data_IF_797134027771
#
_entry.id   IF_797134027771
#
_cell.length_a   1.000
_cell.length_b   1.000
_cell.length_c   1.000
_cell.angle_alpha   90.00
_cell.angle_beta   90.00
_cell.angle_gamma   90.00
#
_symmetry.space_group_name_H-M   'P 1'
#
loop_
_entity.id
_entity.type
_entity.pdbx_description
1 polymer ?
#
# COMPACT_ATOMS: atom_id res chain seq x y z
N UNK A 1 -1.81 -5.59 -5.77
CA UNK A 1 -1.58 -7.48 -5.42
C UNK A 1 -0.29 -7.38 -6.46
N UNK A 2 -0.56 -7.03 -7.46
CA UNK A 2 0.43 -7.20 -8.58
C UNK A 2 2.23 -7.55 -8.20
N UNK A 3 2.59 -6.35 -7.21
CA UNK A 3 3.96 -6.56 -6.63
C UNK A 3 4.21 -7.77 -6.04
N UNK A 4 3.32 -8.28 -5.17
CA UNK A 4 3.78 -9.59 -4.24
C UNK A 4 3.70 -10.35 -4.88
N UNK A 5 3.01 -10.45 -5.84
CA UNK A 5 2.89 -11.66 -6.78
C UNK A 5 4.56 -12.22 -7.62
N UNK A 6 4.43 -10.65 -8.02
CA UNK A 6 6.43 -11.19 -8.51
C UNK A 6 6.97 -11.13 -8.03
N UNK A 7 7.54 -11.23 -6.53
CA UNK A 7 8.33 -11.59 -5.55
C UNK A 7 8.60 -12.92 -5.45
N UNK A 8 7.35 -13.50 -6.06
CA UNK A 8 7.73 -15.01 -5.85
C UNK A 8 7.49 -15.96 -4.76
N UNK A 9 7.98 -17.22 -4.54
CA UNK A 9 7.59 -18.15 -3.68
C UNK A 9 8.10 -17.81 -2.18
N UNK A 10 9.09 -17.09 -1.84
CA UNK A 10 10.19 -16.50 -0.71
C UNK A 10 8.66 -15.37 -0.10
N UNK A 11 7.06 -14.65 -1.01
CA UNK A 11 6.35 -14.15 -0.32
C UNK A 11 5.15 -14.79 -0.10
N UNK A 12 4.93 -16.26 -0.45
CA UNK A 12 3.58 -16.80 -0.52
C UNK A 12 3.11 -17.00 0.94
N UNK A 13 3.59 -16.83 2.28
CA UNK A 13 2.47 -17.08 3.27
C UNK A 13 2.40 -15.11 3.43
N UNK A 14 2.95 -14.21 3.05
CA UNK A 14 2.29 -12.87 2.63
C UNK A 14 1.13 -12.91 1.58
N UNK A 15 1.23 -13.26 0.47
CA UNK A 15 0.38 -13.32 -0.65
C UNK A 15 -1.04 -14.15 -0.16
N UNK A 16 -0.87 -14.78 0.47
CA UNK A 16 -2.22 -16.18 1.24
C UNK A 16 -2.54 -15.28 2.11
N UNK A 17 -2.30 -14.69 2.95
CA UNK A 17 -2.82 -13.32 4.03
C UNK A 17 -3.23 -12.17 3.52
N UNK A 18 -2.70 -12.20 2.46
CA UNK A 18 -3.20 -10.34 1.61
C UNK A 18 -4.44 -11.15 0.55
N UNK A 19 -4.72 -12.47 0.55
CA UNK A 19 -5.93 -12.85 -0.36
C UNK A 19 -6.82 -13.54 0.74
N UNK A 20 -6.60 -12.80 2.07
CA UNK A 20 -7.99 -12.74 3.14
C UNK A 20 -9.44 -12.37 2.30
N UNK A 21 -10.24 -13.09 2.48
CA UNK A 21 -11.64 -12.76 2.01
C UNK A 21 -12.57 -11.28 2.93
N UNK A 22 -11.20 -10.97 3.95
CA UNK A 22 -11.51 -9.84 4.79
C UNK A 22 -11.15 -8.67 4.76
N UNK A 23 -10.37 -8.85 3.57
CA UNK A 23 -9.83 -7.69 3.09
C UNK A 23 -10.37 -6.95 1.88
N UNK A 24 -11.06 -5.98 1.88
CA UNK A 24 -11.33 -4.91 0.86
C UNK A 24 -10.61 -4.75 -0.45
N UNK A 25 -10.58 -5.28 -1.35
CA UNK A 25 -9.78 -5.12 -2.60
C UNK A 25 -10.27 -4.08 -3.35
N UNK A 26 -9.54 -2.74 -3.76
CA UNK A 26 -9.94 -1.41 -4.37
C UNK A 26 -9.43 -1.95 -6.09
N UNK A 27 -10.08 -1.60 -6.76
CA UNK A 27 -9.66 -1.58 -7.99
C UNK A 27 -8.93 -0.49 -8.21
N UNK A 28 -7.86 -0.67 -9.30
CA UNK A 28 -7.12 0.37 -10.14
C UNK A 28 -7.16 0.22 -11.36
N UNK A 29 -7.18 1.77 -12.14
CA UNK A 29 -7.42 1.95 -13.09
C UNK A 29 -6.59 2.80 -14.49
N UNK A 30 -5.30 2.36 -13.32
CA UNK A 30 -3.81 2.78 -13.90
C UNK A 30 -3.16 1.49 -14.59
N UNK A 31 -2.24 2.22 -15.62
CA UNK A 31 -1.22 1.25 -16.44
C UNK A 31 -0.24 1.02 -15.09
N UNK A 32 0.52 -0.09 -15.39
CA UNK A 32 1.55 -0.89 -14.29
C UNK A 32 1.20 -1.22 -12.92
N UNK A 33 2.20 -1.53 -12.56
CA UNK A 33 2.04 -2.17 -10.75
C UNK A 33 2.80 -1.68 -9.89
N UNK A 34 3.35 -0.31 -10.17
CA UNK A 34 3.90 0.45 -8.94
C UNK A 34 3.23 0.85 -7.93
N UNK A 35 3.23 0.64 -6.32
CA UNK A 35 2.27 0.66 -5.64
C UNK A 35 2.63 1.93 -4.92
N UNK A 36 3.57 2.48 -4.54
CA UNK A 36 3.98 3.58 -4.47
C UNK A 36 3.19 5.23 -5.22
N UNK A 37 3.17 4.84 -6.21
CA UNK A 37 2.37 6.02 -7.59
C UNK A 37 0.71 5.66 -7.37
N UNK A 38 0.41 3.95 -7.42
CA UNK A 38 -1.13 4.07 -7.01
C UNK A 38 -1.46 4.66 -5.50
N UNK A 39 -0.86 4.53 -4.15
CA UNK A 39 -1.18 4.91 -3.08
C UNK A 39 -0.71 5.91 -3.06
N UNK A 40 -0.11 7.07 -3.31
CA UNK A 40 0.05 8.52 -3.43
C UNK A 40 -1.16 9.52 -4.21
N UNK A 41 -1.70 9.04 -5.63
CA UNK A 41 -2.49 9.12 -6.55
C UNK A 41 -3.96 9.08 -5.53
N UNK A 42 -4.23 7.78 -5.17
CA UNK A 42 -5.47 7.66 -4.06
C UNK A 42 -5.70 8.67 -2.94
N UNK A 43 -4.54 9.04 -2.50
CA UNK A 43 -4.84 9.39 -1.35
C UNK A 43 -4.69 11.01 -1.34
N UNK A 44 -4.29 11.09 -2.41
CA UNK A 44 -4.51 12.66 -2.96
C UNK A 44 -5.44 13.07 -3.28
N UNK A 45 -5.97 12.03 -4.08
CA UNK A 45 -7.78 12.18 -4.79
C UNK A 45 -8.83 12.19 -3.65
N UNK A 46 -8.51 11.07 -2.65
CA UNK A 46 -9.64 10.32 -1.14
C UNK A 46 -8.96 11.04 -0.24
N UNK A 47 -9.21 11.60 0.80
CA UNK A 47 -8.22 11.61 2.07
C UNK A 47 -9.18 10.60 3.18
N UNK A 48 -9.13 9.75 2.95
CA UNK A 48 -10.36 9.12 3.73
C UNK A 48 -9.54 7.43 4.31
N UNK A 49 -8.32 7.74 3.91
CA UNK A 49 -7.50 6.55 4.26
C UNK A 49 -6.40 6.59 5.19
N UNK A 50 -6.24 5.47 5.76
CA UNK A 50 -4.47 5.45 6.55
C UNK A 50 -3.96 4.91 5.67
N UNK A 51 -2.16 5.17 5.42
CA UNK A 51 -1.60 4.73 4.92
C UNK A 51 -0.27 3.76 5.43
N UNK A 52 -0.33 2.31 5.56
CA UNK A 52 0.27 1.40 6.34
C UNK A 52 2.10 1.18 5.35
N UNK A 53 2.97 1.70 5.83
CA UNK A 53 3.93 1.88 5.02
C UNK A 53 5.33 1.37 6.61
N UNK A 54 6.26 0.52 6.09
CA UNK A 54 7.85 0.75 6.68
C UNK A 54 8.25 1.73 5.69
N UNK A 55 8.05 1.57 4.00
CA UNK A 55 9.13 2.37 3.41
C UNK A 55 8.97 3.61 4.05
N UNK A 56 10.46 4.10 3.60
CA UNK A 56 11.23 5.75 4.20
C UNK A 56 10.87 7.05 2.95
N UNK A 57 10.65 6.53 1.60
CA UNK A 57 10.46 7.78 0.36
C UNK A 57 8.54 7.63 0.64
N UNK A 58 8.14 6.10 0.48
CA UNK A 58 6.67 6.57 0.36
C UNK A 58 6.59 7.35 1.49
N UNK A 59 7.21 7.15 3.06
CA UNK A 59 6.66 8.11 4.57
C UNK A 59 6.57 9.69 3.45
N UNK A 60 8.16 10.00 3.47
CA UNK A 60 8.20 10.95 2.58
C UNK A 60 6.82 11.95 2.05
N UNK A 61 6.89 10.76 0.70
CA UNK A 61 5.80 11.45 -0.04
C UNK A 61 4.61 11.65 0.72
N UNK A 62 4.10 10.94 1.36
CA UNK A 62 3.09 10.68 2.11
C UNK A 62 2.62 12.07 3.14
N UNK A 63 3.59 12.43 3.80
CA UNK A 63 4.18 13.47 4.56
C UNK A 63 3.69 14.65 4.51
N UNK A 64 4.10 14.76 2.96
CA UNK A 64 3.37 16.34 2.16
C UNK A 64 1.86 16.16 1.99
N UNK A 65 1.48 15.44 2.16
CA UNK A 65 -0.12 15.26 1.92
C UNK A 65 -1.21 15.59 3.00
N UNK A 66 -1.42 16.56 3.37
CA UNK A 66 -2.14 17.09 4.58
C UNK A 66 -3.95 16.24 4.53
N UNK A 67 -3.96 15.42 6.03
CA UNK A 67 -5.16 15.12 6.07
C UNK A 67 -4.77 12.94 6.17
N UNK A 68 -3.67 12.97 5.88
CA UNK A 68 -3.58 10.88 5.88
C UNK A 68 -2.24 10.18 6.31
N UNK A 69 -3.09 10.03 7.83
CA UNK A 69 -2.25 9.45 8.65
C UNK A 69 -1.25 7.94 8.06
N UNK A 70 -0.32 8.25 8.55
CA UNK A 70 1.04 6.94 8.28
C UNK A 70 0.76 6.00 9.26
N UNK A 71 0.64 4.91 9.21
CA UNK A 71 0.98 3.32 10.40
C UNK A 71 2.03 2.50 9.60
N UNK A 72 2.68 2.30 11.03
CA UNK A 72 3.89 1.40 10.73
C UNK A 72 4.37 0.82 11.93
N UNK A 73 4.85 -0.49 11.38
CA UNK A 73 5.48 -1.19 12.32
C UNK A 73 6.83 -0.67 13.35
N UNK A 74 6.90 -0.49 14.66
CA UNK A 74 7.82 -0.39 15.41
C UNK A 74 7.97 -1.60 15.99
N UNK A 75 9.12 -1.62 16.67
CA UNK A 75 9.70 -2.91 17.57
C UNK A 75 8.89 -2.59 19.01
N UNK A 76 8.42 -3.75 19.26
CA UNK A 76 7.88 -4.47 20.67
C UNK A 76 8.73 -4.13 21.43
#
# INVERSE_FOLDING_TARGET
MAEIEKLGQKYRVALRIAKDPRFERLPCTHKGTYADDCLVQRVTQHKCYIVATVDRDLKRRIRKIPGVPIMYISNH
#
